data_IF_227164266693
#
_entry.id   IF_227164266693
#
_cell.length_a   1.000
_cell.length_b   1.000
_cell.length_c   1.000
_cell.angle_alpha   90.00
_cell.angle_beta   90.00
_cell.angle_gamma   90.00
#
_symmetry.space_group_name_H-M   'P 1'
#
loop_
_entity.id
_entity.type
_entity.pdbx_description
1 polymer ?
#
# COMPACT_ATOMS: atom_id res chain seq x y z
N UNK A 1 -0.21 36.82 5.53
CA UNK A 1 0.82 37.64 4.31
C UNK A 1 1.83 36.21 3.77
N UNK A 2 1.55 36.04 2.88
CA UNK A 2 2.34 35.08 2.01
C UNK A 2 3.92 35.11 2.13
N UNK A 3 4.51 34.23 3.28
CA UNK A 3 5.91 33.77 2.72
C UNK A 3 6.05 32.33 1.97
N UNK A 4 6.73 32.96 0.92
CA UNK A 4 7.16 31.99 -0.10
C UNK A 4 8.66 31.50 0.48
N UNK A 5 8.82 30.11 0.56
CA UNK A 5 9.92 29.28 1.28
C UNK A 5 10.54 29.27 0.27
N UNK A 6 11.91 29.91 0.29
CA UNK A 6 13.46 30.44 -0.79
C UNK A 6 13.95 28.98 -0.15
N UNK A 7 14.11 28.24 -1.84
CA UNK A 7 15.08 27.28 -1.94
C UNK A 7 16.14 27.73 -2.23
N UNK A 8 16.98 27.35 -1.76
CA UNK A 8 18.30 27.49 -1.57
C UNK A 8 18.92 26.95 -2.67
N UNK A 9 18.87 27.95 -4.17
CA UNK A 9 19.75 27.41 -5.16
C UNK A 9 21.25 27.13 -4.74
N UNK A 10 22.16 26.81 -5.04
CA UNK A 10 23.51 26.76 -4.92
C UNK A 10 23.74 27.04 -6.36
N UNK A 11 24.12 28.02 -7.17
CA UNK A 11 24.61 28.38 -8.36
C UNK A 11 25.94 27.33 -8.99
N UNK A 12 25.95 26.83 -9.95
CA UNK A 12 27.60 26.69 -10.88
C UNK A 12 27.47 26.48 -12.14
N UNK A 13 28.20 27.67 -12.70
CA UNK A 13 28.83 27.20 -14.38
C UNK A 13 27.51 27.34 -15.37
N UNK A 14 28.49 28.69 -16.55
CA UNK A 14 27.70 28.91 -17.62
C UNK A 14 27.90 27.71 -18.45
N UNK A 15 27.02 26.99 -18.45
CA UNK A 15 27.46 25.99 -19.87
C UNK A 15 26.21 24.96 -20.44
N UNK A 16 25.39 25.62 -20.74
CA UNK A 16 24.16 25.17 -21.37
C UNK A 16 23.43 26.00 -22.84
N UNK A 17 23.99 26.52 -23.59
CA UNK A 17 23.49 26.82 -25.31
C UNK A 17 23.10 25.70 -25.91
N UNK A 18 21.56 25.86 -26.37
CA UNK A 18 21.73 24.99 -27.14
C UNK A 18 20.81 23.81 -27.21
N UNK A 19 20.26 23.59 -26.06
CA UNK A 19 19.34 22.79 -25.62
C UNK A 19 17.79 22.63 -26.06
N UNK A 20 17.09 21.36 -26.29
CA UNK A 20 15.57 21.54 -26.35
C UNK A 20 15.04 22.17 -25.43
N UNK A 21 13.49 22.67 -25.64
CA UNK A 21 12.72 23.73 -25.02
C UNK A 21 12.41 23.61 -23.68
N UNK A 22 12.61 21.89 -23.49
CA UNK A 22 12.24 21.38 -21.97
C UNK A 22 13.53 20.40 -21.70
N UNK A 23 14.05 20.94 -20.62
CA UNK A 23 15.33 20.02 -19.57
C UNK A 23 14.46 18.78 -19.21
N UNK A 24 15.10 17.41 -19.27
CA UNK A 24 14.98 16.21 -19.46
C UNK A 24 14.83 16.19 -17.51
N UNK A 25 13.09 15.63 -16.92
CA UNK A 25 13.20 14.97 -15.74
C UNK A 25 13.31 13.35 -15.12
N UNK A 26 14.85 13.52 -14.75
CA UNK A 26 15.07 12.21 -14.20
C UNK A 26 14.93 11.77 -12.62
N UNK A 27 14.18 10.75 -12.79
CA UNK A 27 13.89 10.02 -11.59
C UNK A 27 15.04 8.66 -11.37
N UNK A 28 15.37 8.93 -10.19
CA UNK A 28 15.67 7.84 -9.37
C UNK A 28 15.65 6.88 -8.36
N UNK A 29 15.19 6.05 -8.97
CA UNK A 29 14.56 5.08 -8.02
C UNK A 29 15.01 3.39 -7.72
N UNK A 30 14.83 2.84 -6.22
CA UNK A 30 16.08 2.21 -5.98
C UNK A 30 15.36 1.43 -4.53
N UNK A 31 15.38 0.49 -3.87
CA UNK A 31 15.59 0.14 -2.71
C UNK A 31 16.20 1.05 -1.66
N UNK A 32 16.08 1.15 -0.49
CA UNK A 32 16.72 1.45 0.60
C UNK A 32 18.16 0.87 0.71
N UNK A 33 19.47 1.24 0.32
CA UNK A 33 20.71 0.98 0.24
C UNK A 33 21.45 0.61 -0.68
N UNK A 34 20.87 1.46 -2.14
CA UNK A 34 21.03 0.93 -3.23
C UNK A 34 22.07 2.07 -3.81
N UNK A 35 22.40 3.28 -2.96
CA UNK A 35 23.19 4.64 -3.31
C UNK A 35 22.59 5.50 -4.53
N UNK A 36 21.49 5.78 -4.16
CA UNK A 36 20.30 6.41 -5.06
C UNK A 36 20.92 7.54 -4.73
N UNK A 37 21.10 8.44 -3.68
CA UNK A 37 21.68 9.56 -2.92
C UNK A 37 23.38 10.18 -3.63
N UNK A 38 24.02 8.75 -3.79
CA UNK A 38 25.01 8.71 -4.46
C UNK A 38 25.15 9.11 -5.95
N UNK A 39 24.24 8.42 -6.86
CA UNK A 39 23.89 8.47 -7.98
C UNK A 39 23.73 10.18 -8.59
N UNK A 40 22.41 10.74 -7.53
CA UNK A 40 22.42 11.59 -7.83
C UNK A 40 23.07 12.63 -7.98
N UNK A 41 24.26 12.88 -6.98
CA UNK A 41 25.10 13.83 -6.47
C UNK A 41 26.20 13.49 -8.10
N UNK A 42 26.85 12.48 -8.20
CA UNK A 42 27.20 12.46 -9.20
C UNK A 42 26.74 12.87 -10.89
N UNK A 43 25.92 12.47 -11.10
CA UNK A 43 24.83 13.23 -11.63
C UNK A 43 24.98 14.26 -12.03
N UNK A 44 24.47 14.89 -10.66
CA UNK A 44 24.31 16.52 -10.32
C UNK A 44 25.63 17.12 -10.59
N UNK A 45 26.17 16.82 -10.06
CA UNK A 45 28.37 17.02 -10.62
C UNK A 45 28.44 17.01 -11.71
N UNK A 46 28.38 16.29 -12.83
CA UNK A 46 28.75 15.69 -13.81
C UNK A 46 28.48 16.14 -15.29
N UNK A 47 26.53 16.57 -14.83
CA UNK A 47 25.45 17.23 -15.82
C UNK A 47 25.09 18.57 -15.34
N UNK A 48 25.08 18.93 -14.07
CA UNK A 48 24.68 20.52 -13.88
C UNK A 48 22.94 20.46 -13.84
N UNK A 49 22.19 19.93 -12.90
CA UNK A 49 21.34 19.44 -12.37
C UNK A 49 20.93 19.73 -11.16
N UNK A 50 19.34 20.21 -10.64
CA UNK A 50 19.23 20.32 -9.34
C UNK A 50 18.53 19.00 -9.06
N UNK A 51 19.21 18.36 -7.74
CA UNK A 51 18.28 17.59 -6.53
C UNK A 51 17.42 18.12 -5.94
N UNK A 52 16.30 16.82 -6.28
CA UNK A 52 14.94 17.45 -5.51
C UNK A 52 14.42 15.86 -4.70
N UNK A 53 14.40 15.86 -3.33
CA UNK A 53 14.28 14.89 -2.59
C UNK A 53 12.92 14.28 -2.72
N UNK A 54 12.44 13.28 -3.01
CA UNK A 54 11.01 12.65 -2.58
C UNK A 54 10.87 11.59 -1.68
N UNK A 55 11.41 11.96 -0.49
CA UNK A 55 11.32 10.91 0.55
C UNK A 55 10.42 11.67 1.33
N UNK A 56 9.53 10.52 1.84
CA UNK A 56 7.81 11.13 3.11
C UNK A 56 8.58 11.07 3.89
N UNK A 57 9.99 10.64 4.87
CA UNK A 57 10.32 10.59 5.53
C UNK A 57 11.01 11.79 6.35
N UNK A 58 11.26 12.87 5.46
CA UNK A 58 11.85 14.47 5.85
C UNK A 58 11.57 14.93 6.69
N UNK A 59 11.60 15.47 7.57
CA UNK A 59 10.32 16.29 8.62
C UNK A 59 10.23 17.93 7.52
N UNK A 60 8.76 17.80 7.38
CA UNK A 60 8.84 19.16 6.83
C UNK A 60 8.76 20.45 8.11
N UNK A 61 9.37 21.10 9.35
CA UNK A 61 8.94 21.91 10.13
C UNK A 61 8.23 22.94 9.33
N UNK A 62 6.73 22.29 9.48
CA UNK A 62 5.71 23.14 8.80
C UNK A 62 4.53 23.68 10.15
N UNK A 63 4.58 24.54 10.34
CA UNK A 63 3.48 25.88 11.71
C UNK A 63 2.26 24.82 11.17
N UNK A 64 1.57 24.47 12.02
CA UNK A 64 0.77 23.72 12.21
C UNK A 64 -0.81 24.52 11.89
N UNK A 65 -1.26 25.42 11.04
CA UNK A 65 -2.53 25.78 11.38
C UNK A 65 -3.55 24.09 11.02
N UNK A 66 -3.99 24.21 12.19
CA UNK A 66 -4.85 23.20 12.49
C UNK A 66 -5.72 22.67 11.40
N UNK A 67 -6.03 22.78 10.15
CA UNK A 67 -7.29 22.24 9.57
C UNK A 67 -7.61 21.13 9.90
N UNK A 68 -9.06 21.33 10.41
CA UNK A 68 -9.60 19.41 10.75
C UNK A 68 -9.54 18.67 9.61
N UNK A 69 -8.65 17.86 9.31
CA UNK A 69 -8.69 17.10 8.05
C UNK A 69 -9.86 15.48 8.65
N UNK A 70 -10.68 16.03 7.34
CA UNK A 70 -12.15 15.27 7.83
C UNK A 70 -11.33 13.97 7.37
N UNK A 71 -10.44 13.40 6.64
CA UNK A 71 -10.25 12.17 6.57
C UNK A 71 -10.06 11.87 8.34
N UNK A 72 -9.42 12.30 8.78
CA UNK A 72 -9.27 11.85 10.53
C UNK A 72 -9.86 11.46 11.08
N UNK A 73 -11.06 12.28 11.13
CA UNK A 73 -12.53 11.85 11.40
C UNK A 73 -12.74 10.67 11.12
N UNK A 74 -12.86 10.42 9.63
CA UNK A 74 -13.90 9.02 9.18
C UNK A 74 -12.69 8.20 9.28
N UNK A 75 -11.42 8.09 9.67
CA UNK A 75 -10.94 6.97 9.86
C UNK A 75 -10.87 6.56 11.43
N UNK A 76 -11.51 7.19 12.29
CA UNK A 76 -12.01 6.74 13.46
C UNK A 76 -13.25 6.02 13.62
N UNK A 77 -14.13 6.41 12.65
CA UNK A 77 -15.33 5.14 12.30
C UNK A 77 -15.15 3.56 11.89
N UNK A 78 -15.87 2.43 12.27
CA UNK A 78 -15.99 1.43 11.95
C UNK A 78 -15.38 1.11 10.43
N UNK A 79 -14.81 0.35 9.95
CA UNK A 79 -13.86 0.19 8.95
C UNK A 79 -15.19 -0.25 7.67
N UNK A 80 -15.93 -1.26 8.39
CA UNK A 80 -17.39 -2.03 7.62
C UNK A 80 -18.41 -0.80 7.11
N UNK A 81 -18.83 0.06 8.20
CA UNK A 81 -19.83 1.15 7.87
C UNK A 81 -19.24 1.93 7.33
N UNK A 82 -17.94 2.23 6.80
CA UNK A 82 -17.42 3.46 5.86
C UNK A 82 -17.50 2.40 4.80
N UNK A 83 -17.12 1.40 4.49
CA UNK A 83 -17.48 0.57 3.20
C UNK A 83 -18.75 0.18 2.40
N UNK A 84 -19.38 0.35 3.45
CA UNK A 84 -21.32 0.37 3.33
C UNK A 84 -21.35 2.09 2.33
N UNK A 85 -20.78 2.91 3.66
CA UNK A 85 -21.63 3.93 2.60
C UNK A 85 -20.47 4.49 1.35
N UNK A 86 -19.59 3.66 1.30
CA UNK A 86 -18.95 3.79 0.01
C UNK A 86 -19.62 3.28 -0.92
N UNK A 87 -19.90 2.32 -0.37
CA UNK A 87 -20.99 1.42 -1.58
C UNK A 87 -21.93 2.28 -2.12
N UNK A 88 -22.72 3.03 -1.59
CA UNK A 88 -23.91 3.35 -1.82
C UNK A 88 -23.74 4.79 -2.86
N UNK A 89 -22.36 5.34 -2.84
CA UNK A 89 -22.18 6.52 -3.31
C UNK A 89 -21.14 6.21 -4.19
N UNK A 90 -20.16 5.19 -4.43
CA UNK A 90 -19.17 4.97 -5.55
C UNK A 90 -19.37 3.33 -5.23
N UNK A 91 -20.54 2.33 -6.25
CA UNK A 91 -19.57 0.90 -6.16
C UNK A 91 -18.92 0.42 -6.55
N UNK A 92 -18.44 1.64 -7.37
CA UNK A 92 -17.26 0.75 -8.46
C UNK A 92 -16.00 0.78 -7.80
N UNK A 93 -15.77 2.23 -6.74
CA UNK A 93 -14.60 2.03 -6.18
C UNK A 93 -14.68 1.26 -4.64
N UNK A 94 -15.70 1.27 -4.92
CA UNK A 94 -16.28 -0.25 -3.00
C UNK A 94 -15.56 -1.64 -3.24
N UNK A 95 -15.95 -1.68 -4.99
CA UNK A 95 -15.56 -3.38 -5.25
C UNK A 95 -14.24 -3.65 -5.49
N UNK A 96 -13.47 -2.42 -5.53
CA UNK A 96 -11.62 -2.75 -5.60
C UNK A 96 -11.10 -2.68 -4.08
N UNK A 97 -11.57 -1.71 -3.19
CA UNK A 97 -11.05 -1.86 -1.91
C UNK A 97 -11.72 -2.56 -0.84
N UNK A 98 -10.80 -3.28 -0.28
CA UNK A 98 -11.46 -3.95 1.18
C UNK A 98 -11.62 -3.50 2.19
N UNK A 99 -13.04 -3.41 2.55
CA UNK A 99 -13.26 -2.47 4.11
C UNK A 99 -12.26 -2.40 5.23
N UNK A 100 -11.23 -3.61 5.01
CA UNK A 100 -9.70 -3.01 6.23
C UNK A 100 -9.28 -2.21 5.64
N UNK A 101 -8.81 -1.37 4.58
CA UNK A 101 -8.50 -0.52 3.86
C UNK A 101 -8.74 0.52 4.23
N UNK A 102 -9.08 0.92 5.58
CA UNK A 102 -9.94 2.30 6.37
C UNK A 102 -9.57 3.74 5.55
N UNK A 103 -8.34 3.49 5.42
CA UNK A 103 -7.97 4.71 4.67
C UNK A 103 -7.67 4.93 3.65
N UNK A 104 -7.82 4.16 2.62
CA UNK A 104 -8.52 4.54 1.39
C UNK A 104 -9.78 4.81 1.18
N UNK A 105 -10.76 3.88 1.76
CA UNK A 105 -11.93 4.19 2.30
C UNK A 105 -12.72 5.38 1.93
N UNK A 106 -12.02 6.06 3.77
CA UNK A 106 -11.98 6.99 4.36
C UNK A 106 -11.68 8.13 2.77
N UNK A 107 -10.54 8.04 2.15
CA UNK A 107 -10.10 9.26 1.22
C UNK A 107 -10.94 9.00 0.05
N UNK A 108 -11.48 7.79 -0.50
CA UNK A 108 -12.75 7.79 -1.15
C UNK A 108 -13.83 8.40 -0.83
N UNK A 109 -14.64 8.65 0.02
CA UNK A 109 -15.52 8.93 0.97
C UNK A 109 -15.21 10.47 0.70
N UNK A 110 -13.98 11.03 1.29
CA UNK A 110 -13.65 12.35 1.55
C UNK A 110 -13.48 13.35 0.37
N UNK A 111 -13.05 12.46 -1.25
CA UNK A 111 -13.09 13.26 -2.37
C UNK A 111 -14.23 13.45 -2.56
N UNK A 112 -15.46 12.22 -2.26
CA UNK A 112 -16.72 12.43 -2.75
C UNK A 112 -17.43 13.47 -1.99
N UNK A 113 -17.43 13.68 -0.63
CA UNK A 113 -17.79 14.67 0.35
C UNK A 113 -17.32 16.22 0.17
N UNK A 114 -15.97 16.14 -0.64
CA UNK A 114 -15.62 17.26 -0.79
C UNK A 114 -16.27 18.15 -1.97
N UNK A 115 -15.99 16.88 -3.23
CA UNK A 115 -16.06 17.49 -4.84
C UNK A 115 -17.77 17.31 -5.36
N UNK A 116 -18.46 16.27 -4.48
CA UNK A 116 -19.67 16.22 -5.20
C UNK A 116 -19.55 14.58 -6.41
N UNK A 117 -18.21 14.68 -6.76
CA UNK A 117 -18.02 13.27 -8.24
C UNK A 117 -17.09 11.80 -7.22
N UNK A 118 -17.98 11.52 -7.69
CA UNK A 118 -17.57 9.87 -7.09
C UNK A 118 -15.76 10.04 -7.74
N UNK A 119 -15.11 8.71 -6.68
CA UNK A 119 -13.72 8.59 -6.48
C UNK A 119 -13.30 7.93 -7.86
N UNK A 120 -14.13 6.88 -8.78
CA UNK A 120 -14.40 6.19 -9.54
C UNK A 120 -14.29 7.31 -10.82
N UNK A 121 -15.46 7.59 -10.76
CA UNK A 121 -15.32 8.97 -11.88
C UNK A 121 -14.67 9.62 -12.13
N UNK A 122 -13.78 10.28 -10.93
CA UNK A 122 -12.72 11.28 -10.88
C UNK A 122 -11.40 10.26 -11.63
N UNK A 123 -10.83 9.37 -11.25
CA UNK A 123 -9.84 8.48 -11.95
C UNK A 123 -10.34 8.00 -13.28
N UNK A 124 -11.67 7.92 -13.93
CA UNK A 124 -11.79 7.56 -15.25
C UNK A 124 -11.73 8.83 -16.13
N UNK A 125 -12.15 9.97 -15.71
CA UNK A 125 -11.65 10.87 -16.21
C UNK A 125 -10.60 11.31 -16.39
N UNK A 126 -9.26 11.39 -15.64
CA UNK A 126 -7.72 11.38 -15.36
C UNK A 126 -7.44 10.48 -16.41
N UNK A 127 -8.23 9.54 -16.63
CA UNK A 127 -7.35 7.95 -17.46
C UNK A 127 -7.95 8.70 -19.07
N UNK A 128 -8.99 9.11 -19.07
CA UNK A 128 -9.51 9.01 -20.79
C UNK A 128 -8.62 11.07 -20.96
N UNK A 129 -8.11 11.59 -20.50
CA UNK A 129 -6.81 12.65 -20.86
C UNK A 129 -5.90 12.15 -21.80
N UNK A 130 -6.01 12.80 -22.83
CA UNK A 130 -4.82 12.99 -23.73
C UNK A 130 -3.09 12.52 -23.07
N UNK A 131 -2.38 11.71 -23.53
CA UNK A 131 -1.46 10.97 -23.23
C UNK A 131 -2.16 10.11 -21.28
N UNK A 132 -3.07 9.74 -21.01
CA UNK A 132 -3.71 9.08 -19.75
C UNK A 132 -3.38 7.58 -19.85
N UNK A 133 -3.18 7.25 -18.88
CA UNK A 133 -2.91 5.59 -18.93
C UNK A 133 -3.15 4.71 -17.80
N UNK A 134 -2.92 3.80 -17.21
CA UNK A 134 -3.55 2.75 -16.18
C UNK A 134 -3.08 3.01 -15.04
N UNK A 135 -2.40 4.06 -14.91
CA UNK A 135 -1.81 4.71 -13.81
C UNK A 135 -1.84 6.32 -13.02
N UNK A 136 -2.92 7.14 -14.27
CA UNK A 136 -3.66 8.04 -13.88
C UNK A 136 -3.65 8.77 -15.32
N UNK A 137 -3.74 10.40 -15.35
CA UNK A 137 -3.45 11.03 -16.14
C UNK A 137 -2.16 11.27 -16.64
N UNK A 138 -2.30 12.52 -18.11
CA UNK A 138 -0.73 12.21 -18.54
C UNK A 138 0.50 12.95 -17.78
N UNK A 139 1.66 12.63 -17.91
CA UNK A 139 2.88 12.89 -17.88
C UNK A 139 3.24 14.49 -17.21
N UNK A 140 3.07 14.88 -16.40
CA UNK A 140 3.46 16.61 -16.42
C UNK A 140 4.69 16.84 -17.86
N UNK A 141 5.61 16.01 -17.31
CA UNK A 141 6.74 15.93 -18.11
C UNK A 141 7.10 15.08 -18.94
N UNK A 142 7.37 15.82 -20.40
CA UNK A 142 6.81 14.63 -21.20
C UNK A 142 8.34 13.72 -21.69
N UNK A 143 9.51 14.61 -21.55
CA UNK A 143 10.51 14.26 -20.96
C UNK A 143 11.07 13.78 -20.35
N UNK A 144 10.60 13.07 -19.81
CA UNK A 144 11.14 12.25 -18.44
C UNK A 144 11.98 10.58 -18.69
N UNK A 145 12.32 10.30 -17.67
CA UNK A 145 13.14 9.31 -17.22
C UNK A 145 13.31 8.33 -16.08
N UNK A 146 13.10 7.33 -15.79
CA UNK A 146 13.31 6.31 -14.94
C UNK A 146 14.45 5.23 -14.69
N UNK A 147 15.77 6.18 -14.01
CA UNK A 147 16.57 5.08 -13.85
C UNK A 147 16.73 4.32 -12.29
N UNK A 148 16.17 2.94 -12.45
CA UNK A 148 15.93 2.15 -11.35
C UNK A 148 17.23 1.19 -10.77
N UNK A 149 17.92 1.81 -9.76
CA UNK A 149 18.71 0.95 -9.16
C UNK A 149 18.27 -0.47 -8.85
N UNK A 150 18.96 -1.38 -9.32
CA UNK A 150 18.08 -2.82 -8.69
C UNK A 150 19.55 -3.62 -8.40
N UNK A 151 19.61 -4.10 -6.93
CA UNK A 151 20.47 -5.18 -6.41
C UNK A 151 19.25 -6.47 -5.96
N UNK A 152 20.21 -7.80 -6.32
CA UNK A 152 19.59 -8.63 -5.73
C UNK A 152 20.06 -8.66 -4.33
N UNK A 153 18.89 -8.12 -3.60
CA UNK A 153 19.87 -7.96 -2.29
C UNK A 153 20.47 -8.92 -1.46
N UNK A 154 21.71 -8.98 -1.14
CA UNK A 154 21.93 -9.46 0.07
C UNK A 154 21.42 -8.69 1.26
N UNK A 155 20.87 -9.48 2.33
CA UNK A 155 20.55 -9.24 3.54
C UNK A 155 21.82 -8.64 4.43
N UNK A 156 22.84 -8.87 3.98
CA UNK A 156 24.24 -8.77 4.67
C UNK A 156 24.64 -7.56 4.69
N UNK A 157 23.89 -6.38 3.08
CA UNK A 157 24.04 -5.23 3.19
C UNK A 157 23.29 -3.86 3.63
N UNK A 158 22.12 -4.63 4.24
CA UNK A 158 21.15 -3.80 5.25
C UNK A 158 21.53 -3.92 6.61
N UNK A 159 21.96 -5.27 7.07
CA UNK A 159 22.55 -5.57 8.44
C UNK A 159 23.37 -4.52 8.95
N UNK A 160 24.34 -4.52 7.67
CA UNK A 160 25.51 -4.00 7.78
C UNK A 160 25.17 -2.37 8.04
N UNK A 161 24.42 -1.80 6.93
CA UNK A 161 23.69 -0.20 7.49
C UNK A 161 22.96 -0.24 8.39
N UNK A 162 22.52 -1.20 9.37
CA UNK A 162 21.82 -0.92 10.28
C UNK A 162 22.87 -0.70 11.43
N UNK A 163 24.07 -1.82 11.47
CA UNK A 163 25.09 -1.74 12.46
C UNK A 163 26.37 -0.31 11.99
N UNK A 164 26.22 0.16 10.70
CA UNK A 164 27.07 1.72 10.55
C UNK A 164 26.07 3.12 11.51
N UNK A 165 24.98 2.58 11.38
CA UNK A 165 23.76 3.85 11.34
C UNK A 165 24.12 3.35 13.39
N UNK A 166 23.84 2.81 13.99
CA UNK A 166 23.82 2.29 15.49
C UNK A 166 25.48 2.88 16.00
N UNK A 167 26.34 2.73 15.25
CA UNK A 167 28.16 3.19 15.28
C UNK A 167 28.18 5.12 14.95
N UNK A 168 27.34 5.42 14.16
CA UNK A 168 27.30 6.81 14.08
C UNK A 168 25.67 7.25 15.13
N UNK A 169 25.85 6.78 16.17
CA UNK A 169 24.75 7.63 17.02
C UNK A 169 23.35 7.20 17.17
N UNK A 170 22.59 6.25 16.58
CA UNK A 170 21.34 6.09 16.35
C UNK A 170 20.11 6.24 17.60
N UNK A 171 21.15 5.45 18.24
CA UNK A 171 20.29 5.86 19.76
C UNK A 171 20.14 6.59 20.41
N UNK A 172 21.53 7.65 20.22
CA UNK A 172 21.60 9.01 21.10
C UNK A 172 20.83 9.69 20.47
N UNK A 173 20.36 9.85 18.94
CA UNK A 173 19.24 10.61 18.30
C UNK A 173 18.07 10.01 18.71
N UNK A 174 17.76 8.73 18.57
CA UNK A 174 16.49 8.87 19.45
C UNK A 174 16.56 8.66 21.15
N UNK A 175 17.21 8.80 21.87
CA UNK A 175 16.88 9.54 23.17
C UNK A 175 16.72 10.72 23.17
N UNK A 176 17.18 11.36 22.04
CA UNK A 176 17.04 13.07 22.01
C UNK A 176 15.82 12.97 21.41
N UNK A 177 15.44 12.49 20.51
CA UNK A 177 13.86 12.66 20.34
C UNK A 177 12.75 12.30 21.51
N UNK A 178 12.53 10.80 21.90
CA UNK A 178 12.33 10.47 22.97
C UNK A 178 11.89 11.89 23.91
N UNK A 179 13.10 12.41 24.32
CA UNK A 179 12.75 13.24 26.00
C UNK A 179 12.38 14.37 24.99
N UNK A 180 12.34 14.85 23.87
CA UNK A 180 11.85 16.16 23.63
C UNK A 180 10.26 15.98 23.18
N UNK A 181 10.01 14.76 22.51
CA UNK A 181 8.49 13.71 22.20
C UNK A 181 8.06 14.50 23.84
N UNK A 182 8.14 13.32 24.66
CA UNK A 182 7.89 13.04 25.79
C UNK A 182 7.41 14.30 26.74
N UNK A 183 8.12 15.07 26.09
CA UNK A 183 8.10 16.56 27.34
C UNK A 183 6.85 17.26 26.49
N UNK A 184 6.35 16.97 25.41
CA UNK A 184 5.46 18.05 24.49
C UNK A 184 4.21 17.04 24.51
N UNK A 185 4.27 15.62 24.98
CA UNK A 185 2.92 15.05 24.62
C UNK A 185 2.59 14.08 26.18
N UNK A 186 3.22 14.12 26.97
CA UNK A 186 2.25 13.41 28.67
C UNK A 186 1.38 14.65 29.00
N UNK A 187 1.41 15.94 28.43
CA UNK A 187 0.41 16.60 28.28
C UNK A 187 -0.77 16.04 27.74
N UNK A 188 -0.83 15.01 26.95
CA UNK A 188 -2.28 15.10 25.59
C UNK A 188 -2.32 13.37 25.52
N UNK A 189 -1.71 12.58 26.11
CA UNK A 189 -2.04 10.62 26.75
C UNK A 189 -2.07 10.03 25.62
N UNK A 190 -1.80 11.03 23.99
CA UNK A 190 -2.38 9.94 23.45
C UNK A 190 -1.00 9.52 22.15
N UNK A 191 -0.45 8.51 22.23
CA UNK A 191 0.52 7.78 21.17
C UNK A 191 0.20 7.42 19.64
N UNK A 192 -0.16 8.02 19.03
CA UNK A 192 -0.49 7.85 17.53
C UNK A 192 0.58 7.51 16.86
N UNK A 193 1.10 5.63 16.98
CA UNK A 193 2.09 5.46 16.06
C UNK A 193 1.23 5.15 14.30
N UNK A 194 0.20 5.56 14.07
CA UNK A 194 -0.38 5.48 12.45
C UNK A 194 0.25 6.74 11.79
N UNK A 195 0.72 7.91 12.43
CA UNK A 195 0.61 9.29 11.67
C UNK A 195 1.84 10.03 11.95
N UNK A 196 2.62 10.73 10.86
CA UNK A 196 3.75 11.35 10.65
C UNK A 196 5.00 11.15 11.19
N UNK A 197 5.87 11.52 11.85
CA UNK A 197 7.27 11.29 11.95
C UNK A 197 7.20 9.53 12.58
N UNK A 198 6.07 9.65 13.57
CA UNK A 198 6.13 8.04 13.79
C UNK A 198 5.96 6.78 12.91
N UNK A 199 5.76 7.43 11.96
CA UNK A 199 5.72 6.02 10.86
C UNK A 199 7.23 5.71 10.25
N UNK A 200 8.31 6.41 11.13
CA UNK A 200 9.72 6.28 10.60
C UNK A 200 10.00 4.36 11.12
N UNK A 201 10.65 4.08 10.14
CA UNK A 201 11.50 2.64 10.78
C UNK A 201 12.66 3.06 11.14
N UNK A 202 12.85 2.77 12.71
CA UNK A 202 13.77 2.65 13.92
C UNK A 202 13.16 3.27 15.07
N UNK A 203 12.33 4.15 15.55
CA UNK A 203 11.70 4.87 16.78
C UNK A 203 10.89 3.53 17.34
N UNK A 204 9.79 2.88 16.74
CA UNK A 204 8.52 1.81 17.15
C UNK A 204 9.46 0.79 17.33
N UNK A 205 10.56 0.64 16.95
CA UNK A 205 11.23 -1.26 17.08
C UNK A 205 11.82 -1.05 18.46
N UNK A 206 12.47 0.46 18.85
CA UNK A 206 13.40 0.82 20.12
C UNK A 206 12.21 1.54 21.39
N UNK A 207 10.83 1.57 20.69
CA UNK A 207 10.08 2.18 21.68
C UNK A 207 9.95 1.48 23.30
N UNK A 208 9.87 0.35 23.14
CA UNK A 208 9.69 -0.93 24.35
C UNK A 208 11.18 -0.26 25.31
N UNK A 209 12.15 -0.14 24.62
CA UNK A 209 13.38 0.13 25.21
C UNK A 209 13.75 1.38 25.69
N UNK A 210 13.09 2.47 24.94
CA UNK A 210 13.00 3.92 25.33
C UNK A 210 12.33 4.09 26.53
N UNK A 211 11.11 3.76 26.88
CA UNK A 211 10.38 3.97 28.17
C UNK A 211 10.52 2.89 29.51
N UNK A 212 11.16 1.76 29.35
CA UNK A 212 11.95 1.15 30.24
C UNK A 212 13.34 1.68 30.46
N UNK A 213 13.79 2.23 30.14
CA UNK A 213 15.48 3.05 30.60
C UNK A 213 15.36 3.57 31.50
N UNK A 214 16.11 3.21 32.51
CA UNK A 214 16.26 3.96 33.82
C UNK A 214 15.29 2.93 35.03
N UNK A 215 14.47 2.43 34.57
CA UNK A 215 13.33 1.39 35.19
C UNK A 215 13.77 -0.53 35.48
N UNK A 216 14.13 -0.51 34.77
CA UNK A 216 14.72 -2.14 34.53
C UNK A 216 16.40 -2.40 34.77
N UNK A 217 16.36 -3.69 35.16
CA UNK A 217 17.69 -4.21 35.47
C UNK A 217 18.45 -4.09 34.13
N UNK A 218 20.05 -4.05 33.94
CA UNK A 218 20.66 -3.83 33.07
C UNK A 218 20.69 -5.36 32.48
N UNK A 219 20.77 -6.22 32.23
CA UNK A 219 20.57 -7.81 31.74
C UNK A 219 18.86 -6.96 30.77
N UNK A 220 17.74 -6.89 31.11
CA UNK A 220 17.05 -6.79 30.39
C UNK A 220 16.92 -5.81 29.56
N UNK A 221 17.17 -4.48 29.99
CA UNK A 221 17.80 -3.70 29.06
C UNK A 221 18.44 -3.83 27.45
N UNK A 222 19.67 -4.81 27.75
CA UNK A 222 20.34 -5.30 27.05
C UNK A 222 19.30 -5.95 25.86
N UNK A 223 18.29 -7.19 26.66
CA UNK A 223 17.33 -7.79 25.46
C UNK A 223 16.86 -6.86 24.99
N UNK A 224 16.43 -5.93 25.47
CA UNK A 224 15.23 -5.21 24.72
C UNK A 224 16.16 -4.61 23.38
N UNK A 225 17.36 -4.05 23.53
CA UNK A 225 18.14 -3.16 23.07
C UNK A 225 18.73 -4.40 21.81
N UNK A 226 18.98 -5.59 22.28
CA UNK A 226 19.04 -6.57 20.68
C UNK A 226 17.65 -6.64 20.10
N UNK A 227 16.78 -7.03 21.35
CA UNK A 227 15.20 -7.09 20.22
C UNK A 227 15.11 -6.22 19.46
N UNK A 228 14.92 -4.61 19.83
CA UNK A 228 14.73 -3.45 18.76
C UNK A 228 16.00 -3.49 17.64
N UNK A 229 17.10 -3.89 17.72
CA UNK A 229 18.08 -3.85 16.54
C UNK A 229 17.55 -4.91 15.53
N UNK A 230 17.63 -6.25 16.04
CA UNK A 230 16.85 -6.95 14.96
C UNK A 230 15.40 -6.68 14.53
N UNK A 231 14.34 -6.83 15.44
CA UNK A 231 13.75 -5.92 14.79
C UNK A 231 13.84 -4.34 13.45
N UNK A 232 14.24 -4.04 13.83
CA UNK A 232 14.54 -3.31 12.78
C UNK A 232 15.58 -3.69 11.44
N UNK A 233 16.20 -4.18 11.20
CA UNK A 233 16.79 -5.41 10.54
C UNK A 233 15.45 -5.59 9.74
N UNK A 234 14.92 -6.77 10.68
CA UNK A 234 14.23 -7.17 9.60
C UNK A 234 12.97 -6.07 8.87
N UNK A 235 12.24 -4.98 9.32
CA UNK A 235 11.46 -3.92 8.92
C UNK A 235 12.18 -3.45 7.69
N UNK A 236 13.76 -3.02 7.97
CA UNK A 236 14.40 -2.53 6.79
C UNK A 236 14.54 -3.16 5.41
N UNK A 237 14.61 -4.59 5.53
CA UNK A 237 14.23 -5.80 4.60
C UNK A 237 13.14 -6.01 3.86
N UNK A 238 12.42 -6.24 4.86
CA UNK A 238 10.85 -6.27 4.26
C UNK A 238 10.63 -4.52 3.20
N UNK A 239 11.15 -3.40 3.64
CA UNK A 239 10.25 -2.48 2.98
C UNK A 239 11.27 -2.19 1.87
N UNK A 240 12.77 -2.82 2.11
CA UNK A 240 13.36 -2.61 0.57
C UNK A 240 12.94 -3.57 -0.58
N UNK A 241 12.26 -4.81 -0.05
CA UNK A 241 11.34 -5.95 -0.59
C UNK A 241 9.94 -5.17 -1.18
N UNK A 242 9.59 -4.51 -0.46
CA UNK A 242 8.29 -3.62 -1.07
C UNK A 242 8.19 -2.95 -1.59
N UNK A 243 10.08 -1.88 -1.62
CA UNK A 243 9.81 -0.86 -2.58
C UNK A 243 10.35 -1.79 -4.00
N UNK A 244 10.78 -2.48 -3.83
CA UNK A 244 11.27 -3.42 -5.13
C UNK A 244 9.59 -4.23 -5.90
N UNK A 245 9.48 -4.52 -4.96
CA UNK A 245 7.64 -5.00 -5.31
C UNK A 245 7.08 -3.99 -6.38
N UNK A 246 7.14 -3.04 -5.31
CA UNK A 246 6.18 -1.76 -5.92
C UNK A 246 6.36 -1.51 -7.19
N UNK A 247 8.25 -1.12 -7.38
CA UNK A 247 8.46 -0.47 -8.55
C UNK A 247 8.17 -1.48 -9.54
N UNK A 248 8.52 -2.90 -9.40
CA UNK A 248 8.26 -3.77 -10.60
C UNK A 248 6.46 -3.75 -10.84
N UNK A 249 5.77 -3.83 -9.59
CA UNK A 249 3.96 -4.04 -9.95
C UNK A 249 4.03 -2.24 -10.63
N UNK A 250 4.43 -1.20 -10.25
CA UNK A 250 3.72 -0.02 -10.77
C UNK A 250 4.41 0.25 -12.26
N UNK A 251 5.83 0.34 -12.45
CA UNK A 251 5.86 1.13 -13.62
C UNK A 251 6.56 -0.56 -14.66
N UNK A 252 7.19 -1.25 -14.27
CA UNK A 252 7.30 -2.45 -14.99
C UNK A 252 6.11 -3.62 -16.03
N UNK A 253 5.05 -3.97 -14.60
CA UNK A 253 4.18 -4.63 -14.83
C UNK A 253 2.68 -3.81 -15.54
N UNK A 254 2.95 -2.44 -15.76
CA UNK A 254 2.09 -2.02 -16.28
C UNK A 254 2.56 -0.77 -17.27
N UNK A 255 3.13 -1.04 -18.31
CA UNK A 255 3.90 0.12 -19.33
C UNK A 255 2.42 0.53 -20.20
N UNK A 256 1.92 1.94 -19.86
CA UNK A 256 0.82 2.31 -20.53
C UNK A 256 2.08 3.52 -20.98
N UNK A 257 1.09 4.10 -21.87
CA UNK A 257 1.90 5.79 -22.84
C UNK A 257 2.48 6.73 -21.58
N UNK A 258 1.81 6.77 -20.34
CA UNK A 258 1.92 7.72 -19.36
C UNK A 258 2.91 7.17 -18.58
N UNK A 259 3.87 6.03 -18.71
CA UNK A 259 4.70 5.15 -17.95
C UNK A 259 6.68 6.13 -18.90
N UNK A 260 7.13 6.80 -18.00
CA UNK A 260 8.51 6.93 -18.20
C UNK A 260 9.55 5.62 -18.48
N UNK A 261 10.04 5.32 -20.03
CA UNK A 261 11.00 4.57 -19.84
C UNK A 261 11.76 4.19 -18.28
N UNK A 262 11.80 3.04 -18.01
CA UNK A 262 12.58 2.78 -17.03
C UNK A 262 14.00 1.79 -17.51
N UNK A 263 14.98 2.43 -16.95
CA UNK A 263 16.16 1.77 -17.10
C UNK A 263 16.86 1.00 -16.29
N UNK A 264 17.10 -0.48 -16.08
CA UNK A 264 17.77 -0.95 -14.77
C UNK A 264 19.38 -0.87 -14.89
N UNK A 265 19.82 -0.48 -13.44
CA UNK A 265 20.79 0.03 -13.12
C UNK A 265 21.27 -1.40 -12.13
N UNK A 266 22.57 -2.13 -12.07
CA UNK A 266 23.02 -3.31 -11.54
C UNK A 266 24.03 -2.48 -10.63
N UNK A 267 23.55 -3.00 -9.19
CA UNK A 267 23.93 -2.49 -8.00
C UNK A 267 24.73 -3.56 -7.22
N UNK A 268 24.90 -4.63 -7.48
CA UNK A 268 25.54 -6.18 -6.97
C UNK A 268 26.87 -5.85 -6.31
N UNK A 269 27.81 -5.16 -7.66
CA UNK A 269 28.76 -4.90 -7.03
C UNK A 269 29.31 -3.55 -6.47
N UNK A 270 29.62 -3.13 -5.32
CA UNK A 270 30.10 -1.72 -5.31
C UNK A 270 31.41 -1.18 -5.63
N UNK A 271 32.61 -2.60 -6.08
CA UNK A 271 33.34 -2.51 -6.80
C UNK A 271 33.48 -2.05 -8.19
N UNK A 272 32.23 -2.26 -8.69
CA UNK A 272 32.06 -1.90 -10.38
C UNK A 272 31.52 -0.64 -10.43
N UNK A 273 30.65 -0.03 -9.44
CA UNK A 273 29.72 1.35 -9.06
C UNK A 273 29.75 2.10 -10.86
N UNK A 274 31.55 2.46 -10.97
CA UNK A 274 31.49 3.68 -12.39
C UNK A 274 30.62 2.37 -13.24
N UNK A 275 31.36 1.31 -13.66
CA UNK A 275 31.16 0.91 -15.03
C UNK A 275 29.96 0.30 -14.91
N UNK A 276 29.36 -0.27 -13.90
CA UNK A 276 27.63 -1.09 -13.87
C UNK A 276 26.75 0.13 -13.79
N UNK A 277 26.88 1.13 -13.62
CA UNK A 277 25.59 2.24 -12.61
C UNK A 277 26.18 3.62 -12.93
N UNK A 278 27.06 4.09 -13.18
CA UNK A 278 27.56 5.58 -13.11
C UNK A 278 27.15 5.86 -15.08
N UNK A 279 28.83 5.09 -15.47
CA UNK A 279 28.96 5.21 -16.56
C UNK A 279 27.50 5.47 -17.55
N UNK A 280 26.91 3.83 -17.47
CA UNK A 280 25.88 3.91 -17.85
C UNK A 280 24.30 5.08 -17.47
N UNK A 281 24.25 5.48 -16.75
CA UNK A 281 23.82 6.52 -15.94
C UNK A 281 23.67 7.72 -16.98
N UNK A 282 25.35 8.26 -16.97
CA UNK A 282 24.82 9.41 -17.57
C UNK A 282 25.21 9.39 -19.14
N UNK A 283 25.43 8.05 -19.58
CA UNK A 283 24.87 8.01 -21.24
C UNK A 283 23.72 8.12 -21.29
N UNK A 284 22.91 7.57 -20.77
CA UNK A 284 21.06 7.69 -20.49
C UNK A 284 20.76 9.31 -20.43
N UNK A 285 21.28 9.83 -19.63
CA UNK A 285 20.92 11.33 -19.19
C UNK A 285 21.41 11.90 -20.52
N UNK A 286 22.26 11.49 -20.73
CA UNK A 286 23.45 12.40 -21.77
C UNK A 286 22.49 12.66 -23.22
N UNK A 287 21.42 11.64 -23.43
CA UNK A 287 20.88 11.20 -24.67
C UNK A 287 19.63 11.71 -24.51
N UNK A 288 18.81 11.67 -23.49
CA UNK A 288 17.60 12.56 -22.70
C UNK A 288 18.11 14.17 -23.09
N UNK A 289 19.02 14.53 -22.59
CA UNK A 289 19.60 16.23 -22.73
C UNK A 289 19.91 16.14 -23.93
N UNK A 290 20.47 15.44 -24.79
CA UNK A 290 20.03 15.45 -26.32
C UNK A 290 19.22 15.49 -27.37
N UNK A 291 18.27 14.75 -26.71
CA UNK A 291 17.21 14.51 -27.26
C UNK A 291 16.65 13.44 -28.44
N UNK A 292 18.16 12.54 -27.76
CA UNK A 292 18.19 11.21 -28.66
C UNK A 292 17.84 10.14 -27.32
N UNK A 293 17.29 8.73 -28.36
CA UNK A 293 16.89 7.91 -27.45
C UNK A 293 18.51 7.28 -27.15
N UNK A 294 18.51 6.80 -25.87
CA UNK A 294 19.65 6.13 -25.21
C UNK A 294 20.04 4.57 -25.57
N UNK A 295 21.13 4.11 -25.93
CA UNK A 295 21.63 2.74 -26.44
C UNK A 295 21.32 1.35 -25.95
N UNK A 296 20.93 1.74 -24.30
CA UNK A 296 20.33 0.93 -23.78
C UNK A 296 18.88 0.77 -23.68
N UNK A 297 18.67 -0.17 -23.77
CA UNK A 297 16.82 -1.11 -24.14
C UNK A 297 16.00 -0.62 -22.39
N UNK A 298 15.27 -0.16 -22.69
CA UNK A 298 14.20 -0.25 -21.56
C UNK A 298 13.84 -1.30 -21.07
N UNK A 299 14.13 -1.39 -19.34
CA UNK A 299 13.43 -2.56 -18.84
C UNK A 299 11.82 -2.81 -19.09
N UNK A 300 11.65 -3.92 -19.32
CA UNK A 300 10.29 -4.63 -19.37
C UNK A 300 9.58 -5.92 -18.86
N UNK A 301 8.72 -5.70 -17.58
CA UNK A 301 8.48 -7.26 -17.68
C UNK A 301 7.03 -7.85 -17.80
N UNK A 302 6.83 -9.15 -18.48
CA UNK A 302 5.76 -9.66 -19.17
C UNK A 302 4.79 -9.31 -18.24
N UNK A 303 3.58 -8.84 -18.44
CA UNK A 303 2.40 -8.56 -17.78
C UNK A 303 1.57 -9.90 -18.50
N UNK A 304 1.17 -10.45 -17.63
CA UNK A 304 -0.24 -11.60 -17.63
C UNK A 304 -1.41 -10.72 -17.45
N UNK A 305 -1.86 -10.19 -18.56
CA UNK A 305 -3.16 -9.78 -19.04
C UNK A 305 -4.34 -10.70 -17.97
N UNK A 306 -4.19 -11.92 -18.32
CA UNK A 306 -5.04 -12.65 -17.45
C UNK A 306 -5.87 -12.39 -15.93
N UNK A 307 -5.01 -12.47 -15.43
CA UNK A 307 -5.39 -12.17 -13.61
C UNK A 307 -5.86 -10.81 -13.12
N UNK A 308 -7.21 -10.71 -13.12
CA UNK A 308 -8.20 -9.28 -13.11
C UNK A 308 -7.84 -9.55 -11.24
N UNK A 309 -6.84 -9.17 -10.71
CA UNK A 309 -6.45 -8.73 -9.37
C UNK A 309 -7.83 -7.42 -8.62
N UNK A 310 -8.55 -7.14 -9.21
CA UNK A 310 -9.67 -6.35 -8.63
C UNK A 310 -10.91 -6.78 -8.59
N UNK A 311 -11.01 -7.88 -8.97
CA UNK A 311 -12.23 -8.66 -8.32
C UNK A 311 -12.70 -8.69 -7.34
N UNK A 312 -14.32 -8.84 -6.87
CA UNK A 312 -14.55 -9.10 -5.21
C UNK A 312 -15.18 -10.14 -5.42
N UNK A 313 -15.11 -10.99 -4.79
CA UNK A 313 -15.33 -12.50 -4.18
C UNK A 313 -15.88 -12.36 -2.52
N UNK A 314 -17.24 -12.62 -2.20
CA UNK A 314 -17.46 -12.83 -1.02
C UNK A 314 -17.53 -15.05 -0.89
N UNK A 315 -17.53 -14.94 0.33
CA UNK A 315 -17.18 -16.76 0.52
C UNK A 315 -18.37 -16.48 2.09
N UNK A 316 -19.59 -17.00 1.91
CA UNK A 316 -20.71 -17.15 2.57
C UNK A 316 -20.34 -18.31 3.68
N UNK A 317 -19.33 -19.10 3.36
CA UNK A 317 -18.92 -19.89 4.62
C UNK A 317 -17.65 -19.66 5.28
N UNK A 318 -16.62 -18.90 4.63
CA UNK A 318 -16.06 -17.96 5.97
C UNK A 318 -16.35 -16.71 6.46
N UNK A 319 -17.55 -15.95 6.01
CA UNK A 319 -17.39 -15.27 6.41
C UNK A 319 -15.98 -14.13 6.01
N UNK A 320 -15.88 -13.99 5.12
CA UNK A 320 -14.62 -13.18 4.59
C UNK A 320 -14.82 -12.93 3.20
N UNK A 321 -14.45 -11.53 2.82
CA UNK A 321 -14.41 -10.93 1.60
C UNK A 321 -12.96 -11.02 1.32
N UNK A 322 -12.68 -11.49 -0.61
CA UNK A 322 -11.44 -11.75 -1.03
C UNK A 322 -11.23 -10.66 -2.62
N UNK A 323 -10.43 -10.14 -2.33
CA UNK A 323 -9.82 -9.42 -3.89
C UNK A 323 -9.32 -10.12 -4.98
N UNK A 324 -9.30 -10.25 -6.37
CA UNK A 324 -8.69 -10.74 -7.15
C UNK A 324 -8.95 -12.41 -7.14
N UNK A 325 -8.92 -13.26 -8.35
CA UNK A 325 -9.21 -13.98 -8.91
C UNK A 325 -8.26 -15.09 -8.39
N UNK A 326 -7.04 -14.92 -8.41
CA UNK A 326 -5.74 -15.58 -7.80
C UNK A 326 -6.67 -16.21 -6.20
N UNK A 327 -6.36 -14.80 -5.41
CA UNK A 327 -7.02 -15.34 -3.96
C UNK A 327 -7.68 -15.65 -3.65
N UNK A 328 -9.03 -15.84 -5.00
CA UNK A 328 -9.91 -16.26 -4.35
C UNK A 328 -9.86 -17.68 -4.89
N UNK A 329 -9.21 -17.91 -5.69
CA UNK A 329 -8.52 -19.96 -6.12
C UNK A 329 -8.36 -20.01 -5.27
N UNK A 330 -6.86 -19.53 -4.49
CA UNK A 330 -6.04 -20.28 -3.44
C UNK A 330 -6.78 -20.47 -2.36
N UNK A 331 -8.28 -19.67 -2.05
CA UNK A 331 -8.85 -19.22 -0.46
C UNK A 331 -9.82 -20.59 -0.67
N UNK A 332 -10.88 -21.19 -1.87
CA UNK A 332 -11.12 -21.90 -2.37
C UNK A 332 -10.29 -23.32 -1.68
N UNK A 333 -9.12 -23.29 -2.59
CA UNK A 333 -7.95 -24.47 -2.13
C UNK A 333 -7.70 -24.66 -0.61
N UNK A 334 -7.61 -23.51 -0.11
CA UNK A 334 -7.37 -23.69 1.68
C UNK A 334 -7.53 -24.75 2.58
N UNK A 335 -6.48 -24.58 3.39
CA UNK A 335 -6.76 -25.65 4.54
C UNK A 335 -8.41 -25.58 4.88
N UNK A 336 -8.25 -24.05 5.60
CA UNK A 336 -8.91 -23.29 6.44
C UNK A 336 -10.81 -23.39 5.64
N UNK A 337 -10.44 -22.76 4.13
CA UNK A 337 -12.16 -22.83 3.79
C UNK A 337 -12.81 -24.48 3.73
N UNK A 338 -12.11 -25.47 3.15
CA UNK A 338 -11.75 -26.92 3.55
C UNK A 338 -12.58 -27.14 4.70
N UNK A 339 -11.85 -26.90 5.83
CA UNK A 339 -12.39 -27.18 7.09
C UNK A 339 -13.73 -26.90 7.38
N UNK A 340 -14.01 -25.39 7.50
CA UNK A 340 -14.87 -25.09 7.43
C UNK A 340 -16.08 -25.82 6.41
N UNK A 341 -15.83 -25.77 5.32
CA UNK A 341 -16.63 -26.81 4.27
C UNK A 341 -16.96 -27.88 5.07
N UNK A 342 -16.40 -28.87 5.61
CA UNK A 342 -16.61 -29.88 6.09
C UNK A 342 -17.07 -29.82 7.45
N UNK A 343 -17.24 -29.02 8.51
CA UNK A 343 -18.15 -28.61 9.58
C UNK A 343 -18.96 -28.28 8.89
N UNK A 344 -19.33 -27.21 8.26
CA UNK A 344 -21.00 -27.03 7.60
C UNK A 344 -21.57 -28.30 7.38
N UNK A 345 -21.25 -28.93 6.16
CA UNK A 345 -21.68 -30.36 5.73
C UNK A 345 -21.84 -31.49 6.98
N UNK A 346 -21.13 -31.54 7.92
CA UNK A 346 -21.38 -32.35 9.66
C UNK A 346 -22.62 -32.07 9.93
N UNK A 347 -22.79 -30.19 10.09
CA UNK A 347 -24.21 -29.63 11.23
C UNK A 347 -25.27 -30.30 10.23
N UNK A 348 -25.08 -29.86 8.65
CA UNK A 348 -26.12 -30.00 7.86
C UNK A 348 -26.48 -31.47 7.91
N UNK A 349 -25.60 -32.66 8.40
CA UNK A 349 -26.08 -34.30 7.82
C UNK A 349 -26.57 -34.37 9.09
N UNK A 350 -26.29 -33.86 10.73
CA UNK A 350 -26.47 -34.05 12.20
C UNK A 350 -27.73 -33.15 11.97
N UNK A 351 -28.24 -31.96 11.14
CA UNK A 351 -29.59 -31.83 10.91
C UNK A 351 -30.99 -32.19 10.27
N UNK A 352 -30.58 -32.80 9.26
CA UNK A 352 -30.82 -33.88 8.71
C UNK A 352 -31.52 -34.93 9.49
N UNK A 353 -30.77 -35.94 10.44
CA UNK A 353 -31.32 -36.67 11.01
C UNK A 353 -32.10 -36.44 12.38
N UNK A 354 -31.58 -35.45 12.51
CA UNK A 354 -32.58 -34.61 13.95
C UNK A 354 -33.72 -34.46 13.03
N UNK A 355 -33.95 -34.22 11.81
CA UNK A 355 -35.90 -33.69 11.46
C UNK A 355 -36.33 -35.06 11.19
N UNK A 356 -35.55 -36.31 10.51
CA UNK A 356 -35.93 -37.23 10.34
C UNK A 356 -36.07 -38.39 12.03
N UNK A 357 -35.67 -37.82 12.77
CA UNK A 357 -36.12 -38.78 14.19
C UNK A 357 -37.01 -37.80 14.56
N UNK A 358 -37.68 -36.54 14.12
CA UNK A 358 -38.45 -35.80 14.63
C UNK A 358 -39.88 -36.56 14.47
N UNK A 359 -39.85 -36.74 12.63
CA UNK A 359 -41.11 -37.17 11.81
C UNK A 359 -41.46 -38.75 12.30
N UNK A 360 -40.78 -39.27 13.19
CA UNK A 360 -41.50 -40.89 13.70
C UNK A 360 -41.73 -41.22 14.60
N UNK A 361 -42.75 -40.44 15.15
CA UNK A 361 -43.84 -41.52 16.17
C UNK A 361 -45.09 -40.66 16.73
N UNK A 362 -46.34 -41.57 17.36
CA UNK A 362 -47.22 -41.89 16.39
C UNK A 362 -48.84 -41.56 17.26
N UNK A 363 -49.69 -41.30 16.37
CA UNK A 363 -50.93 -41.59 16.91
C UNK A 363 -51.65 -41.32 18.05
N UNK A 364 -52.66 -40.57 18.55
CA UNK A 364 -53.55 -40.81 19.74
C UNK A 364 -55.32 -40.10 19.35
N UNK A 365 -55.91 -40.34 19.21
CA UNK A 365 -57.43 -39.89 18.68
C UNK A 365 -57.85 -39.39 20.30
N UNK A 366 -58.87 -38.76 19.90
CA UNK A 366 -59.95 -38.48 20.94
C UNK A 366 -60.72 -37.06 20.65
N UNK A 367 -62.04 -37.51 20.26
CA UNK A 367 -63.39 -36.71 19.91
C UNK A 367 -63.74 -35.62 20.84
N UNK A 368 -64.69 -34.70 20.76
CA UNK A 368 -65.56 -34.13 20.80
C UNK A 368 -66.47 -33.03 20.40
N UNK A 369 -67.99 -33.31 19.98
CA UNK A 369 -69.25 -32.30 19.54
C UNK A 369 -69.36 -31.04 19.76
N UNK A 370 -69.77 -30.09 19.27
CA UNK A 370 -71.30 -29.50 19.20
C UNK A 370 -71.12 -28.39 17.93
N UNK A 371 -71.89 -28.57 16.70
CA UNK A 371 -73.48 -28.88 16.62
C UNK A 371 -73.35 -26.99 15.68
N UNK A 372 -74.34 -27.41 14.75
CA UNK A 372 -75.00 -26.47 13.63
C UNK A 372 -75.41 -26.74 12.16
N UNK A 373 -76.73 -27.76 12.08
CA UNK A 373 -77.13 -28.00 10.72
C UNK A 373 -77.60 -27.00 9.89
N UNK A 374 -78.68 -27.03 9.02
CA UNK A 374 -78.04 -27.94 7.52
C UNK A 374 -77.94 -26.80 6.18
N UNK A 375 -77.63 -27.46 4.82
CA UNK A 375 -78.12 -27.43 3.72
C UNK A 375 -77.70 -27.98 2.58
N UNK A 376 -78.55 -29.08 1.51
CA UNK A 376 -78.99 -29.67 0.62
C UNK A 376 -78.31 -29.62 -0.26
N UNK A 377 -78.00 -31.29 -0.94
CA UNK A 377 -77.75 -31.50 -2.45
C UNK A 377 -76.50 -30.75 -3.47
N UNK A 378 -75.96 -31.13 -4.21
CA UNK A 378 -76.02 -32.87 -5.02
C UNK A 378 -75.20 -32.67 -6.11
N UNK A 379 -74.98 -33.99 -6.38
CA UNK A 379 -74.59 -34.55 -7.41
C UNK A 379 -72.69 -34.40 -8.12
N UNK A 380 -72.31 -36.09 -7.54
CA UNK A 380 -71.78 -36.87 -8.66
C UNK A 380 -71.24 -36.40 -9.84
N UNK A 381 -69.78 -36.31 -10.33
CA UNK A 381 -69.40 -37.46 -11.36
C UNK A 381 -68.26 -37.55 -11.16
N UNK A 382 -67.23 -38.73 -11.23
CA UNK A 382 -66.17 -39.25 -11.86
C UNK A 382 -65.31 -39.29 -12.70
N UNK A 383 -63.72 -39.71 -12.29
CA UNK A 383 -62.94 -39.01 -13.09
C UNK A 383 -62.72 -40.00 -14.23
N UNK A 384 -61.38 -39.47 -15.09
CA UNK A 384 -60.84 -39.99 -16.27
C UNK A 384 -59.62 -39.05 -16.87
N UNK A 385 -58.38 -39.31 -17.10
CA UNK A 385 -57.40 -40.74 -16.86
C UNK A 385 -56.39 -39.52 -17.10
#
# INVERSE_FOLDING_TARGET
>A
MAAVAAARAVSVGPGLRGLPRTLPLVVILGATGTGKSTLALQLGQRLGGEIVSADSMQPQETDTEKVIDRKVELEKEDGHALHKRLSQVDPEMAAKLHPHDKRKVARSLQVFEETGISHSEFLCRQRAEEGGGPLGGPLRFPNSCILWLHADQTDKRLDKRVDDMLAAGLLDELRGFHRRYNQEKVAENSQDYQHGIFQSIGFKEFHEYLITEGKCTPETSNQLLKKGIEALKQVTKRYARKQNRWVKNRFLSRPGPSVPPVYGLEVSDVSKWEESVLEPALEIVRSFIQGRKPAAAPVRMPHDETENKRSYHMCDLCDRIIIGDREWAAHIKSKSHLHQLKKRRRLDSDAVTTVESQSISPDCDKELKEKGSPGQNGEELRPSV
#
